data_IF_741141411832
#
_entry.id   IF_741141411832
#
_cell.length_a   1.000
_cell.length_b   1.000
_cell.length_c   1.000
_cell.angle_alpha   90.00
_cell.angle_beta   90.00
_cell.angle_gamma   90.00
#
_symmetry.space_group_name_H-M   'P 1'
#
loop_
_entity.id
_entity.type
_entity.pdbx_description
1 polymer ?
#
# COMPACT_ATOMS: atom_id res chain seq x y z
N UNK A 1 1.78 -17.88 1.64
CA UNK A 1 2.62 -17.01 0.66
C UNK A 1 1.57 -16.45 -0.57
N UNK A 2 1.61 -15.53 -0.85
CA UNK A 2 1.02 -14.41 -1.66
C UNK A 2 1.89 -13.25 -2.10
N UNK A 3 1.04 -12.37 -2.75
CA UNK A 3 1.50 -11.14 -2.94
C UNK A 3 0.87 -10.24 -1.95
N UNK A 4 1.16 -8.90 -1.40
CA UNK A 4 0.57 -8.07 -0.44
C UNK A 4 0.47 -6.82 -0.63
N UNK A 5 -0.17 -5.99 -1.05
CA UNK A 5 -0.44 -4.42 -1.45
C UNK A 5 -0.33 -3.59 0.00
N UNK A 6 0.43 -2.77 0.53
CA UNK A 6 0.08 -2.36 1.51
C UNK A 6 0.38 -0.63 0.97
N UNK A 7 -0.85 0.12 2.27
CA UNK A 7 -0.59 1.80 2.24
C UNK A 7 -0.26 1.46 3.79
N UNK A 8 0.24 2.38 4.00
CA UNK A 8 1.03 3.20 5.64
C UNK A 8 0.66 5.01 5.27
N UNK A 9 0.48 5.73 6.51
CA UNK A 9 0.39 6.98 6.76
C UNK A 9 1.78 7.33 6.16
N UNK A 10 2.18 8.70 6.13
CA UNK A 10 3.42 9.43 6.07
C UNK A 10 4.33 8.88 7.01
N UNK A 11 3.97 8.88 8.08
CA UNK A 11 4.79 8.60 9.60
C UNK A 11 4.79 6.80 9.62
N UNK A 12 4.32 6.32 8.49
CA UNK A 12 5.00 4.63 8.25
C UNK A 12 3.66 4.19 9.55
N UNK A 13 2.73 4.27 9.74
CA UNK A 13 1.74 3.86 10.74
C UNK A 13 0.97 2.81 10.06
N UNK A 14 0.34 1.73 10.63
CA UNK A 14 -0.55 0.98 10.11
C UNK A 14 -1.98 1.60 10.58
N UNK A 15 -3.37 1.38 9.40
CA UNK A 15 -4.52 1.55 9.65
C UNK A 15 -5.70 0.57 9.14
N UNK A 16 -7.31 0.48 9.81
CA UNK A 16 -7.46 0.10 9.13
C UNK A 16 -7.78 -0.36 7.87
N UNK A 17 -7.67 -1.75 7.14
CA UNK A 17 -8.11 -2.18 5.70
C UNK A 17 -6.67 -1.53 5.08
N UNK A 18 -5.36 -1.21 5.81
CA UNK A 18 -4.35 -1.04 5.15
C UNK A 18 -3.58 -1.60 3.87
N UNK A 19 -4.34 -2.88 3.69
CA UNK A 19 -3.32 -4.22 2.97
C UNK A 19 -4.62 -5.15 2.39
N UNK A 20 -4.00 -5.35 1.58
CA UNK A 20 -4.99 -6.28 0.56
C UNK A 20 -3.32 -7.78 -0.01
N UNK A 21 -3.78 -8.64 -0.24
CA UNK A 21 -3.10 -9.81 -0.71
C UNK A 21 -3.73 -10.73 -1.57
N UNK A 22 -2.87 -11.02 -2.63
CA UNK A 22 -3.27 -11.93 -3.41
C UNK A 22 -2.47 -13.23 -3.33
N UNK A 23 -3.41 -14.22 -3.11
CA UNK A 23 -3.42 -15.57 -2.70
C UNK A 23 -3.36 -16.27 -4.12
N UNK A 24 -3.93 -16.23 -5.70
CA UNK A 24 -3.62 -16.64 -6.59
C UNK A 24 -3.10 -15.54 -7.66
N UNK A 25 -2.93 -15.74 -8.52
CA UNK A 25 -2.90 -14.75 -9.47
C UNK A 25 -4.41 -13.70 -10.09
N UNK A 26 -3.88 -12.62 -9.91
CA UNK A 26 -4.78 -11.67 -10.14
C UNK A 26 -4.28 -10.31 -11.35
N UNK A 27 -5.50 -9.97 -12.02
CA UNK A 27 -5.02 -8.99 -12.73
C UNK A 27 -4.57 -7.18 -12.57
N UNK A 28 -5.68 -7.41 -11.39
CA UNK A 28 -5.49 -5.97 -10.46
C UNK A 28 -5.25 -6.03 -8.96
N UNK A 29 -4.53 -5.49 -7.75
CA UNK A 29 -4.75 -5.35 -6.77
C UNK A 29 -4.49 -4.08 -6.22
N UNK A 30 -5.65 -3.98 -5.92
CA UNK A 30 -6.09 -2.34 -5.06
C UNK A 30 -6.56 -2.17 -3.70
N UNK A 31 -6.78 -1.13 -3.18
CA UNK A 31 -6.62 -0.72 -2.10
C UNK A 31 -7.88 0.48 -1.86
N UNK A 32 -8.87 0.55 -1.48
CA UNK A 32 -10.19 2.06 -1.52
C UNK A 32 -9.89 2.48 -0.09
N UNK A 33 -9.06 3.75 -0.16
CA UNK A 33 -9.26 4.33 1.12
C UNK A 33 -10.06 5.75 1.18
N UNK A 34 -9.95 6.43 2.13
CA UNK A 34 -10.65 7.54 2.35
C UNK A 34 -9.22 8.98 2.95
N UNK A 35 -9.33 9.81 2.52
CA UNK A 35 -8.17 10.25 2.81
C UNK A 35 -8.42 11.87 2.74
N UNK A 36 -8.43 12.47 4.17
CA UNK A 36 -8.24 13.95 3.70
C UNK A 36 -7.08 15.00 3.07
N UNK A 37 -7.62 16.23 2.39
CA UNK A 37 -6.52 16.62 1.85
C UNK A 37 -5.03 17.02 2.63
N UNK A 38 -4.48 17.21 2.49
CA UNK A 38 -3.15 17.53 3.12
C UNK A 38 -2.68 15.98 3.53
N UNK A 39 -3.27 14.80 3.48
CA UNK A 39 -3.01 13.62 3.80
C UNK A 39 -1.83 12.84 2.97
N UNK A 40 -0.85 12.44 3.42
CA UNK A 40 -0.13 11.56 2.51
C UNK A 40 -0.38 9.65 3.06
N UNK A 41 0.02 9.46 1.70
CA UNK A 41 0.39 7.91 2.03
C UNK A 41 1.77 7.14 1.43
N UNK A 42 2.69 5.90 2.30
CA UNK A 42 3.72 5.38 1.48
C UNK A 42 2.78 4.14 0.95
N UNK A 43 3.46 3.52 0.39
CA UNK A 43 2.81 2.42 -0.43
C UNK A 43 4.16 1.11 -0.27
N UNK A 44 3.96 -0.24 0.12
CA UNK A 44 5.24 -1.46 -0.24
C UNK A 44 4.23 -2.32 -0.96
N UNK A 45 5.11 -3.59 -0.87
CA UNK A 45 4.68 -4.91 -0.82
C UNK A 45 5.90 -5.80 -0.42
N UNK A 46 4.58 -7.09 -0.49
CA UNK A 46 5.68 -8.06 0.39
C UNK A 46 5.22 -9.39 -0.60
N UNK A 47 6.12 -10.19 -0.98
CA UNK A 47 7.69 -9.44 -1.03
C UNK A 47 8.00 -7.95 -1.41
N UNK A 48 9.04 -7.23 -0.76
CA UNK A 48 9.40 -6.01 -1.24
C UNK A 48 9.86 -6.26 -2.88
N UNK A 49 9.52 -5.31 -4.12
CA UNK A 49 9.91 -5.00 -4.80
C UNK A 49 11.64 -4.48 -5.39
N UNK A 50 12.55 -5.05 -5.64
CA UNK A 50 13.82 -4.87 -5.78
C UNK A 50 14.02 -3.11 -6.01
N UNK A 51 12.70 -2.59 -7.42
CA UNK A 51 12.50 -1.63 -7.86
C UNK A 51 12.31 -0.14 -7.14
N UNK A 52 11.47 -0.89 -5.87
CA UNK A 52 10.71 -0.30 -4.53
C UNK A 52 11.82 0.68 -4.21
N UNK A 53 11.43 2.54 -3.89
CA UNK A 53 11.91 3.16 -3.57
C UNK A 53 10.49 3.65 -2.47
N UNK A 54 11.14 3.65 -1.58
CA UNK A 54 9.96 5.19 -0.45
C UNK A 54 9.65 6.41 -1.06
N UNK A 55 8.56 6.17 -1.52
CA UNK A 55 8.10 7.81 -1.80
C UNK A 55 6.82 8.05 -1.02
N UNK A 56 6.35 9.65 -0.46
CA UNK A 56 4.69 9.85 0.07
C UNK A 56 4.01 10.02 -1.55
N UNK A 57 3.24 9.81 -1.58
CA UNK A 57 2.39 10.17 -2.13
C UNK A 57 1.08 11.23 -2.10
N UNK A 58 1.01 12.16 -2.61
CA UNK A 58 -0.05 13.55 -1.90
C UNK A 58 -1.17 13.15 -3.20
N UNK A 59 -2.36 13.44 -2.73
CA UNK A 59 -3.51 13.58 -2.83
C UNK A 59 -4.13 15.08 -2.92
#
# INVERSE_FOLDING_TARGET
MGFTLRLLTEDLQLFENNQDTATSPVEMLYLEVVLESGEGLVWETEPISDDWEREILWL
#
